data_IF_418401721296
#
_entry.id   IF_418401721296
#
_cell.length_a   1.000
_cell.length_b   1.000
_cell.length_c   1.000
_cell.angle_alpha   90.00
_cell.angle_beta   90.00
_cell.angle_gamma   90.00
#
_symmetry.space_group_name_H-M   'P 1'
#
loop_
_entity.id
_entity.type
_entity.pdbx_description
1 polymer ?
#
# COMPACT_ATOMS: atom_id res chain seq x y z
N UNK A 1 -0.88 -29.65 18.88
CA UNK A 1 -0.67 -28.71 18.66
C UNK A 1 -2.45 -27.68 17.96
N UNK A 2 -2.02 -26.13 18.26
CA UNK A 2 -3.30 -25.49 17.57
C UNK A 2 -2.89 -25.11 16.21
N UNK A 3 -4.07 -25.11 15.58
CA UNK A 3 -3.61 -24.58 13.95
C UNK A 3 -4.59 -23.01 13.37
N UNK A 4 -3.83 -22.30 13.03
CA UNK A 4 -4.71 -21.12 12.59
C UNK A 4 -5.33 -21.29 11.12
N UNK A 5 -6.51 -21.07 11.04
CA UNK A 5 -6.71 -20.89 9.34
C UNK A 5 -7.32 -19.69 9.20
N UNK A 6 -6.52 -19.14 8.26
CA UNK A 6 -6.73 -17.30 7.84
C UNK A 6 -7.74 -18.09 6.57
N UNK A 7 -8.05 -16.94 6.48
CA UNK A 7 -8.62 -17.07 5.37
C UNK A 7 -7.80 -15.13 4.55
N UNK A 8 -7.70 -15.06 2.90
CA UNK A 8 -6.87 -14.48 2.38
C UNK A 8 -8.10 -13.83 1.38
N UNK A 9 -8.14 -12.94 0.93
CA UNK A 9 -8.80 -12.41 -0.13
C UNK A 9 -7.78 -10.66 -0.14
N UNK A 10 -8.12 -10.78 -1.65
CA UNK A 10 -7.27 -9.60 -2.32
C UNK A 10 -8.34 -8.36 -2.31
N UNK A 11 -7.64 -7.19 -2.06
CA UNK A 11 -8.04 -5.69 -1.72
C UNK A 11 -9.09 -5.35 -2.67
N UNK A 12 -8.80 -5.55 -4.08
CA UNK A 12 -9.62 -5.70 -5.01
C UNK A 12 -10.69 -6.52 -5.40
N UNK A 13 -10.34 -7.72 -5.11
CA UNK A 13 -11.14 -8.85 -6.11
C UNK A 13 -11.54 -9.82 -4.45
N UNK A 14 -12.23 -9.60 -3.66
CA UNK A 14 -13.45 -10.29 -2.94
C UNK A 14 -13.84 -11.80 -3.51
N UNK A 15 -13.90 -11.90 -4.51
CA UNK A 15 -14.05 -13.26 -5.04
C UNK A 15 -12.82 -14.26 -5.08
N UNK A 16 -12.02 -13.55 -4.75
CA UNK A 16 -10.83 -14.75 -5.22
C UNK A 16 -10.33 -14.83 -3.23
N UNK A 17 -10.57 -16.27 -3.14
CA UNK A 17 -10.57 -16.41 -1.48
C UNK A 17 -9.76 -17.71 -1.40
N UNK A 18 -8.29 -17.63 -0.33
CA UNK A 18 -7.90 -18.89 -0.38
C UNK A 18 -7.87 -18.84 1.25
N UNK A 19 -7.98 -20.46 1.97
CA UNK A 19 -7.90 -20.41 3.00
C UNK A 19 -6.75 -21.21 3.11
N UNK A 20 -6.26 -21.07 4.31
CA UNK A 20 -4.82 -21.36 4.81
C UNK A 20 -3.97 -21.62 6.31
N UNK A 21 -4.20 -23.32 6.14
CA UNK A 21 -4.14 -23.73 7.73
C UNK A 21 -2.76 -23.24 7.56
N UNK A 22 -2.07 -23.23 8.76
CA UNK A 22 -1.28 -22.71 9.39
C UNK A 22 -0.85 -23.03 11.01
N UNK A 23 0.80 -23.52 11.69
CA UNK A 23 0.37 -24.18 13.25
C UNK A 23 1.16 -22.58 13.66
N UNK A 24 0.30 -22.64 15.13
CA UNK A 24 1.10 -21.67 16.06
C UNK A 24 2.25 -21.04 15.71
N UNK A 25 3.18 -22.02 16.13
CA UNK A 25 4.69 -21.97 16.05
C UNK A 25 5.10 -21.67 14.43
N UNK A 26 4.51 -21.23 13.77
CA UNK A 26 5.21 -21.66 12.58
C UNK A 26 5.46 -19.60 12.53
N UNK A 27 5.93 -18.82 11.50
CA UNK A 27 6.55 -17.62 11.20
C UNK A 27 5.63 -17.06 10.31
N UNK A 28 5.95 -15.70 10.65
CA UNK A 28 5.04 -14.94 9.43
C UNK A 28 5.82 -14.99 8.05
N UNK A 29 6.95 -15.89 8.63
CA UNK A 29 7.55 -16.22 6.54
C UNK A 29 7.01 -17.40 6.08
N UNK A 30 6.57 -18.45 6.90
CA UNK A 30 6.04 -19.33 6.75
C UNK A 30 4.59 -19.08 5.63
N UNK A 31 3.75 -18.35 6.72
CA UNK A 31 2.27 -17.83 6.66
C UNK A 31 2.70 -17.18 4.96
N UNK A 32 4.15 -16.17 4.63
CA UNK A 32 4.08 -15.37 3.17
C UNK A 32 4.46 -16.76 1.92
N UNK A 33 5.28 -17.60 2.54
CA UNK A 33 5.47 -18.75 1.58
C UNK A 33 3.97 -19.75 1.12
N UNK A 34 3.29 -19.60 2.46
CA UNK A 34 1.94 -20.41 1.95
C UNK A 34 1.04 -19.98 1.06
N UNK A 35 0.66 -18.55 1.62
CA UNK A 35 0.06 -17.78 0.80
C UNK A 35 0.29 -17.60 -0.94
N UNK A 36 1.71 -17.52 -1.10
CA UNK A 36 2.15 -17.29 -2.37
C UNK A 36 2.20 -18.90 -3.23
N UNK A 37 2.47 -19.89 -3.11
CA UNK A 37 2.68 -21.09 -2.66
C UNK A 37 0.45 -21.17 -3.46
N UNK A 38 -0.25 -20.77 -2.74
CA UNK A 38 -1.46 -20.54 -2.74
C UNK A 38 -2.14 -19.85 -4.18
N UNK A 39 -1.25 -18.86 -4.36
CA UNK A 39 -1.95 -17.86 -5.85
C UNK A 39 -0.64 -17.76 -6.76
N UNK A 40 0.59 -18.81 -7.18
CA UNK A 40 1.28 -19.17 -7.67
C UNK A 40 2.22 -17.94 -8.03
N UNK A 41 2.41 -16.97 -7.36
CA UNK A 41 3.60 -15.60 -7.52
C UNK A 41 4.44 -16.29 -6.82
N UNK A 42 6.03 -15.45 -7.39
CA UNK A 42 7.01 -15.65 -6.37
C UNK A 42 6.99 -14.96 -5.28
N UNK A 43 7.62 -15.91 -4.22
CA UNK A 43 7.74 -15.25 -2.80
C UNK A 43 8.73 -14.47 -2.54
N UNK A 44 10.03 -13.87 -3.53
CA UNK A 44 11.02 -13.42 -3.44
C UNK A 44 11.06 -12.02 -3.21
N UNK A 45 9.77 -11.38 -3.53
CA UNK A 45 9.66 -9.84 -3.37
C UNK A 45 9.13 -9.27 -2.07
N UNK A 46 10.06 -8.09 -1.94
CA UNK A 46 10.21 -7.60 -0.42
C UNK A 46 8.43 -7.30 -0.36
N UNK A 47 8.31 -7.87 1.41
CA UNK A 47 6.42 -7.28 1.61
C UNK A 47 6.73 -7.33 3.08
N UNK A 48 5.31 -6.86 3.73
CA UNK A 48 5.09 -6.65 4.68
C UNK A 48 3.73 -7.09 5.45
N UNK A 49 3.73 -7.59 6.35
CA UNK A 49 2.06 -7.92 7.26
C UNK A 49 2.10 -6.54 8.13
N UNK A 50 1.04 -5.65 8.01
CA UNK A 50 0.62 -4.89 9.12
C UNK A 50 -0.55 -5.94 10.20
N UNK A 51 -0.24 -5.46 11.38
CA UNK A 51 -1.10 -5.87 12.78
C UNK A 51 -2.55 -4.51 12.02
N UNK A 52 -3.57 -5.15 11.97
CA UNK A 52 -4.71 -4.72 11.54
C UNK A 52 -5.69 -4.48 12.45
N UNK A 53 -6.69 -3.93 12.25
CA UNK A 53 -8.12 -3.95 13.22
C UNK A 53 -9.69 -3.92 12.38
N UNK A 54 -10.87 -4.21 13.51
CA UNK A 54 -12.01 -4.72 12.01
C UNK A 54 -11.89 -3.19 10.89
N UNK A 55 -10.95 -1.93 10.83
CA UNK A 55 -11.53 -1.50 9.63
C UNK A 55 -10.67 -1.17 8.98
N UNK A 56 -9.96 -2.23 8.93
CA UNK A 56 -8.43 -2.46 8.01
C UNK A 56 -7.25 -1.59 7.95
N UNK A 57 -6.73 -1.03 9.29
CA UNK A 57 -5.62 0.23 9.44
C UNK A 57 -4.79 -0.49 9.77
N UNK A 58 -3.77 0.06 9.09
CA UNK A 58 -2.19 -0.71 9.18
C UNK A 58 -1.46 0.38 10.64
N UNK A 59 -1.37 -0.56 11.25
CA UNK A 59 -0.90 -0.90 12.89
C UNK A 59 0.71 -1.31 12.62
N UNK A 60 0.85 -2.18 13.63
CA UNK A 60 2.59 -2.84 13.46
C UNK A 60 2.59 -3.37 12.05
N UNK A 61 3.94 -3.20 12.14
CA UNK A 61 4.58 -3.73 10.63
C UNK A 61 5.64 -4.94 10.95
N UNK A 62 6.04 -5.52 10.05
CA UNK A 62 6.35 -7.17 10.29
C UNK A 62 7.10 -7.43 8.80
N UNK A 63 7.77 -7.20 8.86
CA UNK A 63 8.50 -6.92 7.02
C UNK A 63 9.45 -8.13 6.24
N UNK A 64 9.56 -8.53 5.39
CA UNK A 64 9.90 -9.74 4.75
C UNK A 64 11.36 -8.90 3.44
N UNK A 65 12.59 -9.27 3.81
CA UNK A 65 13.33 -8.60 3.67
C UNK A 65 13.66 -6.95 3.39
N UNK A 66 13.55 -6.17 4.53
CA UNK A 66 13.94 -5.20 4.56
C UNK A 66 14.93 -4.09 4.19
N UNK A 67 14.36 -2.73 3.54
CA UNK A 67 15.22 -2.33 3.52
C UNK A 67 15.93 -1.37 4.26
N UNK A 68 17.47 -0.66 4.33
CA UNK A 68 17.62 -0.35 5.43
C UNK A 68 16.95 1.29 6.27
N UNK A 69 16.33 1.70 5.87
CA UNK A 69 15.77 2.55 6.70
C UNK A 69 14.48 1.33 7.34
N UNK A 70 13.98 0.65 7.42
CA UNK A 70 13.40 -0.68 8.07
C UNK A 70 14.34 -0.87 8.73
N UNK A 71 15.36 -1.44 9.24
CA UNK A 71 16.09 -1.73 9.93
C UNK A 71 16.68 -0.95 10.87
N UNK A 72 17.14 0.41 10.31
CA UNK A 72 17.22 1.40 11.58
C UNK A 72 16.42 2.12 12.01
N UNK A 73 14.58 1.58 12.30
CA UNK A 73 13.18 1.40 12.48
C UNK A 73 13.41 0.72 14.01
N UNK A 74 13.72 -0.65 13.57
CA UNK A 74 13.99 -1.89 14.57
C UNK A 74 12.34 -2.51 13.76
N UNK A 75 12.16 -2.71 12.95
CA UNK A 75 10.74 -3.08 12.23
C UNK A 75 11.08 -4.96 12.66
N UNK A 76 10.28 -5.88 13.16
CA UNK A 76 10.53 -6.77 13.26
C UNK A 76 10.86 -7.72 11.71
N UNK A 77 11.28 -8.77 11.56
CA UNK A 77 11.40 -9.52 10.76
C UNK A 77 10.56 -10.51 10.81
N UNK A 78 9.81 -11.14 9.78
CA UNK A 78 8.95 -12.11 9.57
C UNK A 78 9.33 -13.54 10.07
N UNK A 79 10.54 -14.01 9.38
CA UNK A 79 11.31 -14.96 9.91
C UNK A 79 11.60 -15.36 11.76
N UNK A 80 11.46 -14.09 12.31
CA UNK A 80 11.59 -14.06 13.67
C UNK A 80 10.49 -14.04 14.41
N UNK A 81 9.48 -13.29 13.93
CA UNK A 81 8.05 -13.22 14.63
C UNK A 81 7.09 -14.68 14.11
N UNK A 82 6.84 -15.25 15.59
CA UNK A 82 6.16 -16.58 15.60
C UNK A 82 4.27 -15.89 15.38
N UNK A 83 3.86 -16.08 14.59
CA UNK A 83 2.40 -16.08 14.39
C UNK A 83 1.27 -15.84 15.73
N UNK A 84 1.64 -16.88 16.98
CA UNK A 84 1.24 -16.88 18.39
C UNK A 84 1.56 -15.75 18.53
N UNK A 85 2.49 -14.93 18.75
CA UNK A 85 2.84 -13.39 19.28
C UNK A 85 2.02 -12.09 19.11
N UNK A 86 1.22 -12.17 17.75
CA UNK A 86 0.53 -11.42 17.60
C UNK A 86 -0.81 -11.56 17.11
N UNK A 87 -1.55 -12.67 17.76
CA UNK A 87 -2.81 -13.11 17.78
C UNK A 87 -3.31 -12.80 18.76
N UNK A 88 -4.19 -12.07 19.13
CA UNK A 88 -4.48 -11.25 20.59
C UNK A 88 -6.52 -11.88 20.55
N UNK A 89 -6.56 -11.76 19.05
CA UNK A 89 -8.20 -11.57 19.47
C UNK A 89 -8.20 -12.95 18.24
N UNK A 90 -9.39 -14.03 18.48
CA UNK A 90 -9.70 -15.01 17.78
C UNK A 90 -10.36 -14.61 16.25
N UNK A 91 -10.69 -13.55 16.00
CA UNK A 91 -10.67 -12.27 14.57
C UNK A 91 -9.75 -11.85 14.22
N UNK A 92 -8.70 -12.13 14.68
CA UNK A 92 -7.17 -10.76 14.26
C UNK A 92 -7.00 -10.59 12.55
N UNK A 93 -6.82 -10.00 12.59
CA UNK A 93 -7.26 -9.17 11.09
C UNK A 93 -5.51 -8.81 11.00
N UNK A 94 -4.55 -8.92 9.85
CA UNK A 94 -3.32 -8.50 9.49
C UNK A 94 -3.67 -7.73 7.53
N UNK A 95 -3.40 -6.68 7.75
CA UNK A 95 -3.39 -5.99 6.19
C UNK A 95 -1.69 -6.70 5.41
N UNK A 96 -2.25 -7.39 4.34
CA UNK A 96 -0.77 -7.69 4.08
C UNK A 96 -0.23 -7.35 2.31
N UNK A 97 0.83 -6.10 2.42
CA UNK A 97 1.27 -5.76 1.00
C UNK A 97 2.30 -6.90 0.44
N UNK A 98 2.08 -7.25 -0.64
CA UNK A 98 3.42 -8.14 -1.26
C UNK A 98 4.15 -7.06 -2.54
N UNK A 99 5.45 -7.00 -2.75
CA UNK A 99 6.30 -6.25 -3.48
C UNK A 99 5.82 -4.96 -3.48
N UNK A 100 6.65 -4.11 -2.85
CA UNK A 100 6.72 -2.89 -2.35
C UNK A 100 6.88 -2.08 -4.18
N UNK A 101 7.12 -2.66 -4.62
CA UNK A 101 7.62 -1.91 -6.30
C UNK A 101 6.19 -1.90 -7.28
N UNK A 102 5.43 -2.69 -7.03
CA UNK A 102 3.78 -2.71 -7.57
C UNK A 102 2.95 -3.97 -6.55
N UNK A 103 2.69 -3.10 -5.53
CA UNK A 103 2.01 -3.38 -4.58
C UNK A 103 0.77 -4.15 -4.76
N UNK A 104 0.97 -5.14 -4.41
CA UNK A 104 -0.43 -6.14 -3.87
C UNK A 104 -1.19 -6.44 -2.89
N UNK A 105 -1.95 -5.77 -2.27
CA UNK A 105 -2.86 -5.80 -1.05
C UNK A 105 -3.82 -7.37 -0.75
N UNK A 106 -3.58 -7.31 0.04
CA UNK A 106 -4.14 -8.55 0.82
C UNK A 106 -5.32 -8.47 2.34
N UNK A 107 -6.38 -9.24 2.32
CA UNK A 107 -6.82 -9.00 3.56
C UNK A 107 -6.60 -10.31 3.95
N UNK A 108 -5.92 -10.23 5.48
CA UNK A 108 -5.82 -11.87 6.00
C UNK A 108 -5.92 -11.68 7.13
N UNK A 109 -7.39 -12.75 7.32
CA UNK A 109 -8.43 -12.51 8.75
C UNK A 109 -8.24 -13.81 9.10
N UNK A 110 -8.18 -14.11 10.55
CA UNK A 110 -8.37 -15.08 11.36
C UNK A 110 -9.55 -16.23 11.41
N UNK A 111 -9.78 -16.61 10.71
CA UNK A 111 -11.15 -17.17 10.59
C UNK A 111 -11.79 -18.63 11.64
N UNK A 112 -10.90 -18.98 12.11
CA UNK A 112 -10.99 -20.62 12.83
C UNK A 112 -9.66 -20.89 13.52
N UNK A 113 -9.64 -21.21 14.61
CA UNK A 113 -8.76 -22.24 15.53
C UNK A 113 -9.29 -23.37 15.76
N UNK A 114 -8.07 -24.61 14.92
CA UNK A 114 -8.33 -25.64 14.56
C UNK A 114 -7.34 -26.64 16.13
N UNK A 115 -7.51 -27.94 16.36
CA UNK A 115 -6.78 -29.07 16.45
C UNK A 115 -5.73 -29.57 15.26
N UNK A 116 -4.49 -29.28 15.45
CA UNK A 116 -3.51 -30.27 14.58
C UNK A 116 -4.28 -31.68 14.14
N UNK A 117 -4.40 -32.26 12.92
CA UNK A 117 -4.63 -33.15 12.49
C UNK A 117 -3.62 -33.93 12.01
N UNK A 118 -4.04 -35.38 12.40
CA UNK A 118 -2.72 -36.36 12.20
C UNK A 118 -2.05 -36.32 10.92
N UNK A 119 -1.40 -36.72 10.01
CA UNK A 119 -1.19 -37.06 8.63
C UNK A 119 -0.98 -35.81 7.86
N UNK A 120 -1.19 -34.60 8.29
CA UNK A 120 -1.08 -33.36 7.60
C UNK A 120 -0.02 -32.72 7.52
N UNK A 121 0.54 -32.25 6.61
CA UNK A 121 1.65 -31.18 6.40
C UNK A 121 1.79 -30.00 6.30
N UNK A 122 2.14 -29.43 7.28
CA UNK A 122 1.49 -27.58 7.60
C UNK A 122 2.97 -26.80 6.70
N UNK A 123 2.84 -25.82 6.85
CA UNK A 123 1.50 -25.19 6.00
C UNK A 123 0.71 -25.78 5.20
N UNK A 124 -0.81 -25.60 5.07
CA UNK A 124 -1.79 -26.31 3.96
C UNK A 124 -3.04 -25.55 3.33
N UNK A 125 -3.00 -25.28 1.94
CA UNK A 125 -4.37 -24.73 1.40
C UNK A 125 -5.24 -25.52 1.67
N UNK A 126 -6.09 -25.12 2.56
CA UNK A 126 -7.34 -26.15 2.90
C UNK A 126 -8.68 -25.57 1.89
N UNK A 127 -8.71 -24.26 0.99
CA UNK A 127 -9.36 -23.88 0.37
C UNK A 127 -8.88 -22.78 -0.95
N UNK A 128 -9.22 -22.99 -2.33
CA UNK A 128 -8.43 -22.05 -3.00
C UNK A 128 -9.93 -21.96 -4.55
N UNK A 129 -10.40 -20.52 -4.14
CA UNK A 129 -11.65 -19.99 -5.18
C UNK A 129 -11.21 -18.52 -5.72
N UNK A 130 -11.69 -18.73 -7.12
CA UNK A 130 -11.25 -18.19 -7.94
C UNK A 130 -9.82 -17.92 -8.53
N UNK A 131 -9.59 -17.01 -9.90
CA UNK A 131 -8.36 -17.37 -10.05
C UNK A 131 -7.53 -16.14 -9.92
N UNK A 132 -6.31 -16.39 -9.43
CA UNK A 132 -5.18 -15.06 -8.77
C UNK A 132 -5.04 -14.22 -9.70
N UNK A 133 -5.36 -12.93 -9.66
CA UNK A 133 -5.23 -11.94 -10.69
C UNK A 133 -3.45 -11.67 -11.01
N UNK A 134 -3.24 -11.47 -12.72
CA UNK A 134 -1.80 -11.60 -13.02
C UNK A 134 -1.08 -10.44 -12.27
N UNK A 135 0.34 -11.23 -11.37
CA UNK A 135 1.11 -9.26 -11.39
C UNK A 135 2.09 -9.04 -12.32
N UNK A 136 1.92 -9.84 -12.94
CA UNK A 136 2.84 -9.11 -14.60
C UNK A 136 1.53 -9.22 -15.71
N UNK A 137 0.65 -8.15 -15.52
CA UNK A 137 0.16 -8.06 -16.44
C UNK A 137 1.25 -7.02 -17.75
N UNK A 138 1.11 -8.21 -18.58
CA UNK A 138 1.77 -7.66 -20.21
C UNK A 138 1.67 -6.14 -19.67
N UNK A 139 2.19 -5.35 -19.67
CA UNK A 139 3.00 -4.02 -20.28
C UNK A 139 2.22 -4.49 -21.96
N UNK A 140 1.27 -3.88 -22.37
CA UNK A 140 0.91 -3.84 -23.62
C UNK A 140 1.89 -2.79 -24.17
N UNK A 141 2.87 -3.02 -24.44
CA UNK A 141 3.96 -2.79 -25.41
C UNK A 141 3.75 -2.98 -26.83
N UNK A 142 2.88 -2.39 -27.15
CA UNK A 142 2.54 -2.27 -28.49
C UNK A 142 3.78 -3.19 -29.26
N UNK A 143 3.83 -4.53 -29.63
CA UNK A 143 5.22 -4.55 -30.16
C UNK A 143 4.94 -3.85 -31.66
N UNK A 144 5.90 -3.18 -32.09
CA UNK A 144 6.52 -2.87 -33.68
C UNK A 144 6.75 -3.97 -33.87
N UNK A 145 5.68 -5.35 -33.86
CA UNK A 145 6.82 -6.41 -35.26
C UNK A 145 7.71 -5.82 -36.40
N UNK A 146 8.68 -5.89 -36.32
CA UNK A 146 9.84 -5.45 -37.40
C UNK A 146 9.67 -6.61 -38.26
N UNK A 147 9.13 -6.91 -39.45
CA UNK A 147 9.72 -7.12 -40.66
C UNK A 147 8.83 -8.37 -40.45
N UNK A 148 8.16 -9.04 -41.19
CA UNK A 148 8.01 -9.92 -42.51
C UNK A 148 7.72 -8.75 -43.88
N UNK A 149 8.95 -8.77 -44.47
CA UNK A 149 8.78 -8.15 -45.82
C UNK A 149 7.85 -9.64 -46.94
N UNK A 150 7.16 -8.56 -47.20
CA UNK A 150 6.30 -8.85 -48.53
C UNK A 150 6.28 -7.14 -48.93
N UNK A 151 6.45 -6.94 -49.91
CA UNK A 151 6.65 -6.05 -51.27
C UNK A 151 4.54 -5.70 -51.38
N UNK A 152 4.66 -4.23 -52.06
CA UNK A 152 3.42 -4.25 -51.97
C UNK A 152 2.33 -3.87 -51.27
N UNK A 153 2.18 -2.29 -50.72
CA UNK A 153 1.29 -1.51 -50.32
C UNK A 153 1.26 -0.30 -48.97
N UNK A 154 2.16 0.52 -49.66
CA UNK A 154 2.48 1.77 -48.72
C UNK A 154 2.33 2.72 -49.49
N UNK A 155 1.28 3.03 -50.32
CA UNK A 155 0.84 4.65 -51.31
C UNK A 155 -0.37 5.40 -50.81
N UNK A 156 -0.68 5.16 -49.41
CA UNK A 156 -1.32 6.11 -48.76
C UNK A 156 -1.11 7.35 -47.95
N UNK A 157 0.10 7.28 -47.32
CA UNK A 157 0.78 8.52 -46.82
C UNK A 157 1.30 10.05 -47.39
N UNK A 158 1.18 9.30 -48.89
CA UNK A 158 2.14 10.80 -49.92
C UNK A 158 0.85 11.06 -50.55
N UNK A 159 -0.78 10.66 -50.72
CA UNK A 159 -2.03 11.74 -50.78
C UNK A 159 -2.72 12.44 -49.55
N UNK A 160 -1.63 13.66 -49.35
CA UNK A 160 -1.87 14.45 -48.46
C UNK A 160 -1.29 15.84 -48.53
N UNK A 161 -0.83 16.07 -50.08
CA UNK A 161 -0.45 17.40 -50.38
C UNK A 161 -0.68 18.55 -50.01
N UNK A 162 -0.60 19.45 -49.01
CA UNK A 162 -1.11 20.10 -48.50
C UNK A 162 0.23 21.32 -48.78
N UNK A 163 -0.59 22.00 -49.89
CA UNK A 163 0.11 22.91 -50.63
C UNK A 163 0.07 23.72 -49.52
N UNK A 164 1.37 23.93 -49.27
CA UNK A 164 1.45 25.34 -48.11
C UNK A 164 2.96 26.25 -48.96
N UNK A 165 2.22 27.14 -49.98
CA UNK A 165 3.03 28.32 -50.84
C UNK A 165 1.70 29.03 -50.35
N UNK A 166 1.31 29.79 -49.38
CA UNK A 166 1.89 31.59 -50.09
C UNK A 166 1.52 32.59 -48.53
N UNK A 167 2.87 33.33 -48.67
CA UNK A 167 2.96 34.71 -47.50
C UNK A 167 1.98 35.39 -47.20
N UNK A 168 1.25 35.74 -46.04
CA UNK A 168 1.11 36.54 -46.05
C UNK A 168 1.61 37.34 -44.43
N UNK A 169 2.38 38.92 -44.57
CA UNK A 169 2.72 39.63 -43.81
C UNK A 169 1.43 39.88 -42.52
N UNK A 170 1.65 39.81 -41.20
CA UNK A 170 1.35 40.85 -40.33
C UNK A 170 1.58 41.75 -39.69
N UNK A 171 1.61 43.37 -40.22
CA UNK A 171 2.27 44.30 -39.48
C UNK A 171 2.60 44.86 -38.08
N UNK A 172 3.64 45.32 -37.87
CA UNK A 172 4.09 45.61 -36.73
C UNK A 172 3.24 47.44 -36.52
N UNK A 173 2.29 46.96 -35.52
CA UNK A 173 1.70 48.44 -35.46
C UNK A 173 2.27 48.54 -33.98
N UNK A 174 3.33 49.73 -33.40
CA UNK A 174 3.88 50.58 -32.59
C UNK A 174 2.51 50.87 -31.73
N UNK A 175 2.53 51.15 -30.65
CA UNK A 175 2.11 51.92 -29.37
C UNK A 175 1.52 53.52 -29.66
N UNK A 176 0.38 53.57 -29.34
CA UNK A 176 0.65 55.11 -28.31
C UNK A 176 0.11 54.93 -27.04
N UNK A 177 1.16 55.31 -26.11
CA UNK A 177 1.19 56.90 -24.96
C UNK A 177 0.24 56.75 -23.80
N UNK A 178 1.17 56.91 -22.51
CA UNK A 178 0.44 57.90 -21.39
C UNK A 178 -0.55 57.77 -20.57
N UNK A 179 -0.98 57.23 -19.50
CA UNK A 179 -0.92 58.13 -18.54
C UNK A 179 -0.28 57.63 -17.12
N UNK A 180 0.46 58.32 -16.61
CA UNK A 180 1.06 58.79 -15.27
C UNK A 180 1.58 57.86 -14.01
N UNK A 181 2.39 57.38 -13.50
CA UNK A 181 2.95 56.98 -12.14
C UNK A 181 2.58 58.15 -11.50
N UNK A 182 2.22 58.35 -10.37
CA UNK A 182 2.04 58.74 -9.33
C UNK A 182 2.50 57.76 -8.33
N UNK A 183 3.61 58.15 -7.54
CA UNK A 183 4.16 57.57 -6.48
C UNK A 183 4.73 58.66 -5.10
N UNK A 184 3.94 58.26 -4.26
CA UNK A 184 4.15 58.42 -2.40
C UNK A 184 4.29 57.39 -1.64
N UNK A 185 4.97 57.07 -1.45
CA UNK A 185 5.55 57.37 0.48
C UNK A 185 4.84 57.39 1.60
N UNK A 186 5.27 56.74 2.31
CA UNK A 186 4.98 56.53 4.11
C UNK A 186 3.41 55.99 4.35
N UNK A 187 3.23 54.97 5.32
CA UNK A 187 3.08 55.61 6.72
C UNK A 187 3.38 53.80 7.20
N UNK A 188 4.10 54.15 8.50
CA UNK A 188 4.19 52.62 9.02
C UNK A 188 2.27 52.37 10.02
N UNK A 189 2.92 50.93 10.52
CA UNK A 189 2.75 50.20 11.54
C UNK A 189 2.59 48.27 11.77
N UNK A 190 3.36 48.08 12.76
CA UNK A 190 3.10 47.00 13.12
C UNK A 190 2.07 46.40 13.58
N UNK A 191 2.05 45.37 13.81
CA UNK A 191 1.37 44.50 14.94
C UNK A 191 1.04 42.81 14.66
N UNK A 192 1.56 42.28 15.50
CA UNK A 192 1.94 41.17 16.01
C UNK A 192 0.52 39.97 15.20
N UNK A 193 1.55 39.15 14.90
CA UNK A 193 1.17 37.34 14.84
C UNK A 193 0.51 36.83 16.47
N UNK A 194 -0.52 36.93 16.69
CA UNK A 194 -1.00 36.44 17.67
C UNK A 194 -1.74 34.68 17.79
N UNK A 195 -0.86 34.03 17.79
CA UNK A 195 -0.91 32.35 17.79
C UNK A 195 -1.96 31.90 19.11
N UNK A 196 -3.37 32.28 18.43
CA UNK A 196 -4.31 31.67 19.86
C UNK A 196 -4.65 30.49 20.03
N UNK A 197 -4.81 29.47 20.91
CA UNK A 197 -5.65 28.68 21.86
C UNK A 197 -4.87 27.53 21.85
N UNK A 198 -3.64 27.83 22.43
CA UNK A 198 -3.47 26.10 23.34
C UNK A 198 -4.71 25.42 24.24
N UNK A 199 -5.16 24.67 24.41
CA UNK A 199 -6.41 23.98 24.52
C UNK A 199 -5.80 24.47 27.04
N UNK A 200 -6.99 25.05 26.78
CA UNK A 200 -6.80 25.57 28.72
C UNK A 200 -7.10 24.11 29.29
N UNK A 201 -6.31 22.99 29.78
CA UNK A 201 -6.57 22.15 30.59
C UNK A 201 -6.58 22.60 31.98
N UNK A 202 -7.42 22.80 32.66
CA UNK A 202 -7.81 23.37 34.37
C UNK A 202 -8.65 23.18 34.88
N UNK A 203 -9.25 22.20 35.30
CA UNK A 203 -10.36 22.12 37.10
C UNK A 203 -10.14 20.60 36.85
N UNK A 204 -10.01 20.43 38.21
CA UNK A 204 -11.10 19.07 39.51
C UNK A 204 -10.33 18.21 39.13
N UNK A 205 -9.34 18.10 40.23
CA UNK A 205 -8.91 16.43 40.76
C UNK A 205 -8.99 16.93 42.26
N UNK A 206 -10.12 16.22 42.65
CA UNK A 206 -10.56 16.41 44.54
C UNK A 206 -9.30 15.32 45.01
N UNK A 207 -8.90 16.11 46.36
CA UNK A 207 -7.99 15.04 46.96
C UNK A 207 -9.17 14.10 47.87
N UNK A 208 -8.00 12.34 47.53
CA UNK A 208 -8.92 11.85 48.91
C UNK A 208 -7.06 11.52 49.62
N UNK A 209 -6.69 12.10 50.54
CA UNK A 209 -6.34 11.54 51.84
C UNK A 209 -6.81 11.58 53.11
N UNK A 210 -7.14 10.61 53.31
CA UNK A 210 -7.27 10.40 55.07
C UNK A 210 -7.95 8.53 54.41
N UNK A 211 -7.22 7.29 55.36
CA UNK A 211 -6.25 7.15 56.66
C UNK A 211 -5.96 6.09 57.03
N UNK A 212 -4.61 6.28 58.08
CA UNK A 212 -4.00 5.35 58.18
C UNK A 212 -5.39 4.32 59.33
N UNK A 213 -5.44 2.63 59.34
CA UNK A 213 -4.45 2.22 60.56
C UNK A 213 -4.43 0.95 60.46
N UNK A 214 -3.34 0.42 61.14
CA UNK A 214 -3.08 -0.89 61.45
C UNK A 214 -3.78 -1.61 62.47
N UNK A 215 -4.28 -3.05 62.20
CA UNK A 215 -4.26 -3.89 63.43
C UNK A 215 -5.01 -4.82 63.00
#
# INVERSE_FOLDING_TARGET
>A
MAVYRFKVSFEDYDDVIREVDIKSTHTFEDLHKAIHFSTGYKHDYPSSFYISNDQWMKGQEITYMPSQRRIDRGVPLMEKSKLSSFIDDPHQKFYYTFNFDRPFDFHVELIKILNETPGVTYPFVAKSVGEAPKQFGNVFTPTETAAVATDDDFDFLNQLELVAEETVDFEEVADPDEVVRGKDSDDSDDEEDEFGDEFADNDGFEEDASDKDDY
#
